data_IF_365496244165
#
_entry.id   IF_365496244165
#
_cell.length_a   1.000
_cell.length_b   1.000
_cell.length_c   1.000
_cell.angle_alpha   90.00
_cell.angle_beta   90.00
_cell.angle_gamma   90.00
#
_symmetry.space_group_name_H-M   'P 1'
#
loop_
_entity.id
_entity.type
_entity.pdbx_description
1 polymer ?
#
# COMPACT_ATOMS: atom_id res chain seq x y z
N UNK A 1 25.78 -21.99 13.28
CA UNK A 1 24.73 -20.96 13.36
C UNK A 1 24.45 -20.23 11.57
N UNK A 2 25.64 -19.80 11.01
CA UNK A 2 25.88 -19.56 9.77
C UNK A 2 25.46 -20.25 8.45
N UNK A 3 25.84 -22.04 8.85
CA UNK A 3 25.64 -22.89 7.91
C UNK A 3 24.19 -23.30 7.54
N UNK A 4 23.09 -22.87 8.98
CA UNK A 4 21.82 -23.11 9.28
C UNK A 4 20.67 -21.89 8.80
N UNK A 5 21.33 -20.81 7.98
CA UNK A 5 20.71 -19.23 8.03
C UNK A 5 20.46 -19.46 7.03
N UNK A 6 18.91 -19.63 6.72
CA UNK A 6 18.82 -19.97 4.97
C UNK A 6 18.29 -17.82 5.31
N UNK A 7 18.96 -16.92 4.36
CA UNK A 7 17.98 -15.66 4.28
C UNK A 7 16.83 -15.56 3.44
N UNK A 8 15.72 -15.35 4.88
CA UNK A 8 14.27 -14.78 4.18
C UNK A 8 13.92 -13.80 3.07
N UNK A 9 14.29 -14.25 1.92
CA UNK A 9 13.77 -13.25 0.35
C UNK A 9 12.41 -13.23 0.78
N UNK A 10 11.42 -12.50 1.88
CA UNK A 10 10.66 -12.48 2.14
C UNK A 10 10.54 -10.48 1.59
N UNK A 11 10.55 -10.14 0.43
CA UNK A 11 9.85 -8.98 -0.54
C UNK A 11 9.30 -9.01 -1.40
N UNK A 12 8.96 -7.80 -1.30
CA UNK A 12 7.52 -7.54 -2.71
C UNK A 12 8.74 -7.33 -3.78
N UNK A 13 9.00 -7.88 -5.42
CA UNK A 13 9.38 -7.41 -6.36
C UNK A 13 8.69 -6.15 -7.15
N UNK A 14 9.04 -4.72 -7.31
CA UNK A 14 9.14 -4.14 -7.66
C UNK A 14 9.90 -4.16 -9.30
N UNK A 15 8.84 -3.16 -10.33
CA UNK A 15 9.49 -3.02 -11.53
C UNK A 15 11.00 -2.61 -11.53
N UNK A 16 11.78 -2.19 -12.30
CA UNK A 16 13.40 -1.96 -11.94
C UNK A 16 13.64 -0.18 -11.38
N UNK A 17 12.51 0.23 -11.85
CA UNK A 17 12.68 1.90 -11.48
C UNK A 17 12.18 2.38 -10.01
N UNK A 18 11.66 1.23 -9.27
CA UNK A 18 10.82 0.77 -8.00
C UNK A 18 9.76 1.98 -8.27
N UNK A 19 8.68 1.84 -9.00
CA UNK A 19 7.99 2.65 -8.84
C UNK A 19 6.20 2.18 -9.14
N UNK A 20 6.48 0.73 -9.06
CA UNK A 20 5.23 -0.23 -8.78
C UNK A 20 5.55 -1.57 -8.89
N UNK A 21 4.74 -2.22 -7.99
CA UNK A 21 5.07 -3.93 -7.47
C UNK A 21 5.21 -4.53 -9.42
N UNK A 22 5.75 -5.60 -9.46
CA UNK A 22 5.97 -6.20 -10.46
C UNK A 22 4.42 -6.85 -10.99
N UNK A 23 3.75 -7.16 -10.53
CA UNK A 23 2.03 -8.09 -10.60
C UNK A 23 1.35 -7.32 -11.20
N UNK A 24 1.30 -5.63 -10.85
CA UNK A 24 0.50 -4.67 -10.92
C UNK A 24 1.43 -3.96 -12.34
N UNK A 25 2.44 -3.58 -12.82
CA UNK A 25 3.17 -3.61 -13.81
C UNK A 25 3.19 -4.68 -14.79
N UNK A 26 2.58 -6.16 -14.32
CA UNK A 26 2.46 -6.77 -15.31
C UNK A 26 1.17 -7.38 -15.47
N UNK A 27 0.14 -6.75 -15.21
CA UNK A 27 -1.10 -6.65 -15.17
C UNK A 27 -1.55 -5.00 -15.88
N UNK A 28 -0.87 -4.83 -16.73
CA UNK A 28 -1.08 -3.21 -17.32
C UNK A 28 -1.39 -2.56 -16.66
N UNK A 29 -1.66 -2.07 -15.01
CA UNK A 29 -1.77 -0.94 -14.21
C UNK A 29 -0.51 0.26 -14.74
N UNK A 30 -1.01 1.83 -15.40
CA UNK A 30 -0.45 2.78 -15.31
C UNK A 30 -0.91 3.96 -14.90
N UNK A 31 -0.58 4.85 -15.37
CA UNK A 31 -0.72 6.46 -14.63
C UNK A 31 -0.63 6.17 -13.00
N UNK A 32 0.05 5.19 -12.14
CA UNK A 32 0.12 5.29 -10.77
C UNK A 32 1.80 5.26 -10.68
N UNK A 33 2.13 5.62 -9.62
CA UNK A 33 3.34 5.39 -8.89
C UNK A 33 2.97 5.01 -7.56
N UNK A 34 3.74 3.99 -7.24
CA UNK A 34 3.89 3.53 -5.86
C UNK A 34 5.12 3.25 -5.55
N UNK A 35 6.23 3.97 -4.70
CA UNK A 35 6.98 3.11 -4.52
C UNK A 35 7.12 2.69 -3.33
N UNK A 36 8.21 1.41 -3.72
CA UNK A 36 8.33 0.77 -2.38
C UNK A 36 8.87 1.42 -1.21
N UNK A 37 8.13 0.39 0.23
CA UNK A 37 8.13 0.94 1.19
C UNK A 37 9.60 1.40 1.64
N UNK A 38 9.99 2.04 2.66
CA UNK A 38 11.02 1.87 3.36
C UNK A 38 10.97 1.76 4.58
N UNK A 39 12.15 1.44 5.52
CA UNK A 39 12.25 1.30 7.03
C UNK A 39 11.67 1.79 7.93
N UNK A 40 11.48 3.21 7.54
CA UNK A 40 10.76 3.83 8.63
C UNK A 40 9.41 3.54 8.43
N UNK A 41 8.90 2.80 7.86
CA UNK A 41 7.46 2.57 8.22
C UNK A 41 6.42 1.82 9.29
N UNK A 42 6.04 2.76 9.62
CA UNK A 42 5.02 1.67 11.04
C UNK A 42 4.65 0.73 10.97
N UNK A 43 4.49 -0.25 11.84
CA UNK A 43 3.09 -1.21 11.83
C UNK A 43 2.02 -0.93 11.25
N UNK A 44 1.36 0.15 11.91
CA UNK A 44 -0.12 0.61 10.95
C UNK A 44 0.50 0.75 9.87
N UNK A 45 0.99 1.78 9.30
CA UNK A 45 1.34 2.30 8.22
C UNK A 45 1.48 0.82 7.42
N UNK A 46 2.31 0.08 7.88
CA UNK A 46 2.73 -1.09 6.79
C UNK A 46 1.22 -1.85 6.51
N UNK A 47 0.37 -2.32 7.62
CA UNK A 47 -0.63 -2.82 7.66
C UNK A 47 -1.95 -1.88 6.12
N UNK A 48 -2.16 -0.49 5.93
CA UNK A 48 -2.96 0.37 5.36
C UNK A 48 -1.88 0.41 3.94
N UNK A 49 -0.42 -0.05 3.94
CA UNK A 49 -0.26 -0.07 2.93
C UNK A 49 -0.36 -0.96 1.67
N UNK A 50 -0.87 -2.24 2.40
CA UNK A 50 -1.25 -3.70 1.97
C UNK A 50 -2.77 -3.24 1.50
N UNK A 51 -3.42 -2.65 2.33
CA UNK A 51 -4.91 -2.20 2.25
C UNK A 51 -4.81 -1.10 0.95
N UNK A 52 -4.56 -0.22 0.93
CA UNK A 52 -4.30 0.25 -0.61
C UNK A 52 -3.53 -0.40 -1.86
N UNK A 53 -2.58 -1.35 -1.64
CA UNK A 53 -2.36 -1.87 -2.39
C UNK A 53 -3.86 -3.15 -3.34
N UNK A 54 -4.27 -3.33 -2.64
CA UNK A 54 -5.72 -3.83 -2.62
C UNK A 54 -6.64 -3.37 -3.33
N UNK A 55 -7.23 -1.87 -2.63
CA UNK A 55 -7.98 -1.65 -2.93
C UNK A 55 -7.65 -0.66 -4.74
N UNK A 56 -6.64 -0.15 -4.69
CA UNK A 56 -6.10 0.36 -5.96
C UNK A 56 -5.93 -0.59 -6.88
N UNK A 57 -5.77 -2.29 -7.16
CA UNK A 57 -5.95 -3.27 -7.76
C UNK A 57 -7.32 -3.44 -8.08
N UNK A 58 -8.53 -3.76 -7.42
CA UNK A 58 -9.66 -4.38 -6.92
C UNK A 58 -10.63 -2.95 -8.17
N UNK A 59 -10.17 -0.96 -8.12
CA UNK A 59 -10.27 -0.17 -8.71
C UNK A 59 -10.26 -0.32 -9.82
N UNK A 60 -8.90 -0.91 -10.41
CA UNK A 60 -8.49 -0.73 -11.94
C UNK A 60 -9.38 -1.92 -12.27
N UNK A 61 -9.87 -1.20 -13.64
CA UNK A 61 -10.39 -1.87 -14.68
C UNK A 61 -10.38 -1.23 -15.85
N UNK A 62 -8.73 -1.59 -16.44
CA UNK A 62 -8.13 -1.46 -17.61
C UNK A 62 -7.84 -0.35 -17.89
N UNK A 63 -8.35 0.89 -17.35
CA UNK A 63 -8.07 2.09 -17.68
C UNK A 63 -6.74 3.15 -16.50
N UNK A 64 -5.78 3.76 -17.22
CA UNK A 64 -4.73 4.54 -16.14
C UNK A 64 -5.38 5.04 -15.53
N UNK A 65 -4.67 4.94 -14.31
CA UNK A 65 -4.83 6.30 -13.34
C UNK A 65 -4.91 7.72 -13.30
N UNK A 66 -4.67 8.76 -13.25
CA UNK A 66 -4.72 10.23 -13.48
C UNK A 66 -3.61 10.03 -12.83
N UNK A 67 -1.97 9.54 -13.29
CA UNK A 67 -0.70 9.87 -12.83
C UNK A 67 -0.41 10.44 -11.52
N UNK A 68 -1.15 9.55 -10.50
CA UNK A 68 -1.01 9.78 -9.18
C UNK A 68 0.13 8.96 -8.50
N UNK A 69 0.64 9.05 -7.72
CA UNK A 69 1.56 8.58 -6.42
C UNK A 69 1.18 8.57 -5.03
N UNK A 70 1.73 7.56 -4.51
CA UNK A 70 1.42 6.96 -3.27
C UNK A 70 2.54 6.83 -2.33
N UNK A 71 3.14 8.21 -1.43
CA UNK A 71 4.57 7.78 -0.35
C UNK A 71 3.84 7.62 0.73
N UNK A 72 4.94 6.97 1.59
CA UNK A 72 4.45 6.18 2.87
C UNK A 72 6.22 6.56 3.45
N UNK A 73 5.97 6.29 4.69
CA UNK A 73 7.29 6.66 5.37
C UNK A 73 7.69 7.86 6.07
N UNK A 74 8.69 8.41 6.28
CA UNK A 74 9.67 9.55 6.39
C UNK A 74 10.52 10.03 5.81
N UNK A 75 11.21 9.31 4.55
CA UNK A 75 12.22 10.14 4.09
C UNK A 75 11.98 9.48 2.32
N UNK A 76 10.39 8.75 1.57
CA UNK A 76 10.29 9.11 0.03
C UNK A 76 10.64 10.61 -0.07
N UNK A 77 10.23 10.97 -1.10
CA UNK A 77 10.36 11.94 -1.55
C UNK A 77 9.35 12.61 -2.94
N UNK A 78 8.38 13.47 -2.94
CA UNK A 78 7.61 13.43 -4.38
C UNK A 78 8.24 13.75 -5.72
N UNK A 79 7.66 12.61 -6.36
CA UNK A 79 7.96 13.15 -8.14
C UNK A 79 7.98 13.87 -8.60
N UNK A 80 8.42 14.24 -9.35
CA UNK A 80 8.20 15.79 -10.21
C UNK A 80 7.26 15.10 -11.04
N UNK A 81 6.07 15.71 -11.11
CA UNK A 81 5.24 15.98 -12.71
C UNK A 81 3.75 15.07 -12.23
N UNK A 82 3.69 14.63 -11.46
CA UNK A 82 2.93 14.01 -11.14
C UNK A 82 1.03 15.10 -10.94
N UNK A 83 0.01 14.45 -10.61
CA UNK A 83 -1.17 15.07 -10.72
C UNK A 83 -1.55 15.39 -9.72
N UNK A 84 -1.33 13.95 -8.94
CA UNK A 84 -1.88 14.09 -7.49
C UNK A 84 -1.30 12.98 -6.92
N UNK A 85 -0.63 13.68 -4.99
CA UNK A 85 0.34 12.85 -4.38
C UNK A 85 -0.59 12.35 -3.16
N UNK A 86 -0.90 11.24 -3.07
CA UNK A 86 -1.48 10.76 -1.30
C UNK A 86 -0.05 10.38 -0.62
N UNK A 87 -0.48 11.45 0.68
CA UNK A 87 0.61 11.07 1.52
C UNK A 87 -0.08 10.10 2.82
N UNK A 88 0.21 9.06 2.63
CA UNK A 88 0.04 8.04 3.54
C UNK A 88 0.71 8.35 5.60
N UNK A 89 -0.51 8.80 6.41
CA UNK A 89 0.54 9.04 7.62
C UNK A 89 1.25 10.41 8.03
N UNK A 90 0.88 10.83 9.34
CA UNK A 90 1.41 12.15 9.66
C UNK A 90 2.81 12.19 9.23
N UNK A 91 4.09 11.04 9.25
CA UNK A 91 5.21 10.90 9.63
C UNK A 91 5.30 11.64 7.73
N UNK A 92 4.84 11.29 6.86
CA UNK A 92 5.60 12.03 5.48
C UNK A 92 4.55 13.10 5.03
N UNK A 93 3.29 13.01 5.88
CA UNK A 93 3.01 14.19 5.79
C UNK A 93 3.30 15.80 6.27
N UNK A 94 3.72 15.54 7.48
CA UNK A 94 4.68 16.74 8.41
C UNK A 94 5.87 17.00 7.57
N UNK A 95 6.62 15.90 6.76
CA UNK A 95 7.74 16.65 6.23
C UNK A 95 7.33 16.95 4.38
N UNK A 96 6.20 16.29 3.89
CA UNK A 96 6.43 16.70 2.67
C UNK A 96 5.29 17.70 1.87
N UNK A 97 4.09 17.44 3.10
CA UNK A 97 2.81 17.97 2.19
C UNK A 97 3.42 19.61 1.46
N UNK A 98 4.30 20.47 1.77
CA UNK A 98 4.51 21.46 0.91
C UNK A 98 5.79 21.35 0.03
N UNK A 99 5.69 20.38 -0.39
CA UNK A 99 7.40 20.20 -1.07
C UNK A 99 6.59 20.28 -2.65
N UNK A 100 7.61 20.92 -3.37
CA UNK A 100 7.26 21.79 -4.36
C UNK A 100 6.71 20.78 -5.78
N UNK A 101 7.30 19.62 -5.66
CA UNK A 101 6.99 18.93 -6.88
C UNK A 101 6.09 18.26 -6.91
N UNK A 102 4.90 18.78 -5.63
CA UNK A 102 3.58 18.01 -5.57
C UNK A 102 2.67 19.35 -5.97
N UNK A 103 1.89 19.30 -7.29
CA UNK A 103 0.79 19.63 -7.46
C UNK A 103 -0.15 19.73 -6.68
N UNK A 104 -1.17 18.63 -6.22
CA UNK A 104 -2.30 18.50 -5.75
C UNK A 104 -2.00 17.16 -4.14
N UNK A 105 -2.56 17.51 -3.30
CA UNK A 105 -1.73 17.22 -1.66
C UNK A 105 -3.10 16.36 -1.31
N UNK A 106 -3.02 15.03 -1.20
CA UNK A 106 -4.23 14.13 -0.40
C UNK A 106 -4.09 13.62 0.56
N UNK A 107 -3.86 14.31 1.84
CA UNK A 107 -3.30 13.49 2.85
C UNK A 107 -4.39 13.23 4.07
N UNK A 108 -3.70 11.80 4.17
CA UNK A 108 -4.14 10.31 5.26
C UNK A 108 -3.25 10.89 6.23
N UNK A 109 -4.08 11.85 7.21
CA UNK A 109 -3.82 11.97 8.88
C UNK A 109 -3.99 10.87 9.19
N UNK A 110 -3.40 10.93 10.72
CA UNK A 110 -3.75 9.94 11.36
C UNK A 110 -2.45 8.81 11.69
N UNK A 111 -2.44 8.36 13.34
CA UNK A 111 -1.55 7.52 13.47
C UNK A 111 -1.92 6.18 14.55
N UNK A 112 -3.20 5.56 13.96
CA UNK A 112 -3.41 4.91 12.62
C UNK A 112 -4.31 5.96 11.95
N UNK A 113 -4.57 6.13 10.51
CA UNK A 113 -5.49 6.65 9.60
C UNK A 113 -6.73 6.44 9.80
N UNK A 114 -7.78 7.22 10.02
CA UNK A 114 -9.36 6.54 9.59
C UNK A 114 -9.77 6.03 8.29
N UNK A 115 -10.11 4.56 8.70
CA UNK A 115 -10.95 3.85 7.48
C UNK A 115 -11.27 4.83 6.41
N UNK A 116 -12.84 5.79 6.39
CA UNK A 116 -12.96 6.76 6.03
C UNK A 116 -12.30 7.79 5.55
N UNK A 117 -11.32 8.18 5.89
CA UNK A 117 -10.20 9.19 5.34
C UNK A 117 -9.69 8.39 4.21
N UNK A 118 -8.97 7.35 4.35
CA UNK A 118 -8.47 6.21 3.46
C UNK A 118 -9.48 5.85 1.81
N UNK A 119 -10.83 5.96 2.02
CA UNK A 119 -11.84 5.69 1.36
C UNK A 119 -11.95 7.13 0.49
N UNK A 120 -12.02 8.25 1.08
CA UNK A 120 -12.22 9.79 0.77
C UNK A 120 -10.89 10.15 -0.21
N UNK A 121 -9.68 9.67 0.53
CA UNK A 121 -8.48 10.19 -0.07
C UNK A 121 -8.47 9.10 -1.31
N UNK A 122 -8.68 8.11 -1.77
CA UNK A 122 -8.82 7.38 -3.01
C UNK A 122 -9.72 8.17 -3.67
N UNK A 123 -10.90 8.57 -3.26
CA UNK A 123 -11.77 9.07 -3.91
C UNK A 123 -11.29 10.11 -4.72
N UNK A 124 -10.92 11.11 -4.07
CA UNK A 124 -10.24 12.00 -4.29
C UNK A 124 -9.29 11.98 -5.62
N UNK A 125 -8.15 10.93 -5.26
CA UNK A 125 -7.77 10.64 -6.40
C UNK A 125 -7.88 9.84 -7.82
N UNK A 126 -9.17 9.63 -7.88
CA UNK A 126 -9.98 9.44 -8.72
C UNK A 126 -10.19 7.64 -9.05
N UNK A 127 -9.81 7.02 -7.78
CA UNK A 127 -9.46 5.76 -7.59
C UNK A 127 -10.57 5.59 -7.16
N UNK A 128 -11.72 4.21 -7.48
CA UNK A 128 -12.74 3.92 -7.05
C UNK A 128 -12.65 2.86 -6.38
N UNK A 129 -12.62 2.22 -5.37
CA UNK A 129 -11.87 1.60 -4.98
C UNK A 129 -13.60 0.88 -4.41
N UNK A 130 -13.62 -0.61 -4.58
CA UNK A 130 -15.35 -1.49 -3.78
C UNK A 130 -15.40 -1.37 -2.27
N UNK A 131 -16.01 -0.63 -2.14
CA UNK A 131 -16.61 0.09 -0.37
C UNK A 131 -16.37 -1.62 0.56
N UNK A 132 -16.90 -2.75 -0.03
CA UNK A 132 -16.27 -3.96 0.75
C UNK A 132 -14.98 -4.05 1.44
N UNK A 133 -13.97 -3.51 0.59
CA UNK A 133 -12.53 -3.46 0.93
C UNK A 133 -12.58 -2.98 2.26
N UNK A 134 -13.20 -2.26 2.76
CA UNK A 134 -12.69 -1.17 3.74
C UNK A 134 -14.37 -1.76 5.10
N UNK A 135 -14.91 -2.30 4.64
CA UNK A 135 -16.27 -2.73 5.73
C UNK A 135 -15.66 -4.01 6.34
N UNK A 136 -14.63 -4.78 6.57
CA UNK A 136 -13.97 -5.56 7.16
C UNK A 136 -12.24 -5.36 7.39
N UNK A 137 -11.75 -3.99 7.00
CA UNK A 137 -10.70 -3.98 7.18
C UNK A 137 -9.57 -5.18 8.30
N UNK A 138 -10.18 -4.94 9.41
CA UNK A 138 -9.49 -5.56 10.52
C UNK A 138 -9.19 -7.02 10.03
N UNK A 139 -9.95 -7.80 9.30
CA UNK A 139 -9.99 -8.90 9.22
C UNK A 139 -8.89 -9.47 7.55
N UNK A 140 -8.25 -7.60 6.75
CA UNK A 140 -7.55 -8.00 5.56
C UNK A 140 -6.32 -9.08 5.67
N UNK A 141 -5.59 -9.09 6.90
CA UNK A 141 -4.72 -9.83 6.99
C UNK A 141 -5.11 -11.77 6.75
N UNK A 142 -6.70 -11.87 6.98
CA UNK A 142 -7.45 -13.22 6.70
C UNK A 142 -7.28 -13.01 5.49
N UNK A 143 -7.21 -12.78 4.64
CA UNK A 143 -6.79 -12.89 2.81
C UNK A 143 -5.71 -13.75 2.63
N UNK A 144 -4.83 -13.04 3.30
CA UNK A 144 -3.00 -14.14 3.17
C UNK A 144 -2.87 -15.29 3.97
N UNK A 145 -4.11 -15.53 4.43
CA UNK A 145 -4.36 -16.76 5.27
C UNK A 145 -4.63 -17.83 4.38
N UNK A 146 -5.28 -17.83 2.91
CA UNK A 146 -5.40 -18.96 1.69
C UNK A 146 -4.09 -19.33 1.37
N UNK A 147 -2.88 -18.94 1.15
CA UNK A 147 -1.88 -19.51 0.70
C UNK A 147 -1.65 -20.52 1.72
N UNK A 148 -1.74 -20.64 3.11
CA UNK A 148 -1.74 -21.74 3.62
C UNK A 148 -2.81 -22.79 4.26
N UNK A 149 -3.90 -22.69 3.56
CA UNK A 149 -4.84 -23.80 2.95
C UNK A 149 -4.15 -25.16 2.76
N UNK A 150 -4.51 -26.17 3.27
CA UNK A 150 -4.48 -27.36 3.02
C UNK A 150 -2.53 -27.91 2.88
N UNK A 151 -1.92 -26.72 3.70
CA UNK A 151 -0.60 -27.23 4.40
C UNK A 151 0.41 -28.22 5.14
N UNK A 152 0.69 -29.11 5.33
CA UNK A 152 0.75 -29.92 6.49
C UNK A 152 1.67 -29.10 7.61
N UNK A 153 2.29 -28.39 7.39
CA UNK A 153 3.09 -27.46 8.10
C UNK A 153 2.15 -26.64 8.78
N UNK A 154 0.88 -26.13 8.63
CA UNK A 154 0.19 -25.13 8.89
C UNK A 154 -0.74 -25.82 9.71
N UNK A 155 -0.94 -25.67 11.22
CA UNK A 155 -2.46 -26.03 11.64
C UNK A 155 -2.84 -24.81 12.67
N UNK A 156 -4.19 -24.58 12.04
CA UNK A 156 -5.19 -23.26 12.24
C UNK A 156 -5.44 -23.14 13.45
N UNK A 157 -5.70 -24.59 14.81
CA UNK A 157 -6.13 -24.18 15.54
C UNK A 157 -4.89 -23.33 16.58
N UNK A 158 -3.55 -23.35 16.42
CA UNK A 158 -3.03 -22.12 17.08
C UNK A 158 -3.06 -20.66 16.58
N UNK A 159 -4.02 -20.57 15.40
CA UNK A 159 -4.55 -18.97 14.98
C UNK A 159 -6.28 -18.92 15.58
N UNK A 160 -6.58 -19.28 16.27
CA UNK A 160 -7.90 -19.62 17.06
C UNK A 160 -7.82 -18.78 18.18
N UNK A 161 -8.96 -17.75 18.87
CA UNK A 161 -8.96 -17.20 20.08
C UNK A 161 -10.08 -17.54 20.73
N UNK A 162 -10.26 -18.65 21.70
CA UNK A 162 -10.68 -19.47 22.41
C UNK A 162 -11.38 -18.22 23.47
#
# INVERSE_FOLDING_TARGET
IEDLAVPHGWDYIYKNNNTLPLTYAKAGIGGLSYPKYDETICTYCSFYNAVLLIAIKSAWKGKDFDNVEVLTGKIMEPSEGKNKTILLGQCIINKRKDHPNIKEVIAIEGCPPEVNQIQDALRQAGIRAPSYIFKNIEKAPLIFMQKYQGKPEFEEHFYQIN
#
